data_IF_157553146897
#
_entry.id   IF_157553146897
#
_cell.length_a   1.000
_cell.length_b   1.000
_cell.length_c   1.000
_cell.angle_alpha   90.00
_cell.angle_beta   90.00
_cell.angle_gamma   90.00
#
_symmetry.space_group_name_H-M   'P 1'
#
loop_
_entity.id
_entity.type
_entity.pdbx_description
1 polymer ?
#
# COMPACT_ATOMS: atom_id res chain seq x y z
N UNK A 1 -27.21 -15.41 -68.11
CA UNK A 1 -26.33 -14.40 -67.60
C UNK A 1 -26.73 -14.17 -66.22
N UNK A 2 -25.78 -14.57 -65.53
CA UNK A 2 -25.56 -14.65 -64.04
C UNK A 2 -26.34 -13.46 -63.21
N UNK A 3 -27.18 -13.12 -62.20
CA UNK A 3 -27.01 -11.72 -61.54
C UNK A 3 -26.22 -11.89 -59.41
N UNK A 4 -25.42 -12.01 -59.74
CA UNK A 4 -24.97 -12.02 -58.26
C UNK A 4 -25.33 -11.49 -57.29
N UNK A 5 -26.32 -11.16 -57.29
CA UNK A 5 -26.69 -10.37 -55.87
C UNK A 5 -26.94 -11.04 -54.72
N UNK A 6 -26.84 -12.08 -54.30
CA UNK A 6 -27.56 -12.95 -53.34
C UNK A 6 -26.05 -13.25 -52.13
N UNK A 7 -25.60 -13.01 -52.88
CA UNK A 7 -23.79 -13.58 -52.15
C UNK A 7 -23.49 -12.36 -50.80
N UNK A 8 -24.01 -11.29 -51.19
CA UNK A 8 -23.46 -9.98 -50.30
C UNK A 8 -24.49 -9.84 -48.72
N UNK A 9 -25.28 -10.06 -48.95
CA UNK A 9 -25.79 -9.69 -47.62
C UNK A 9 -25.89 -10.57 -46.37
N UNK A 10 -25.50 -11.78 -46.88
CA UNK A 10 -24.79 -12.48 -45.13
C UNK A 10 -23.76 -12.20 -44.37
N UNK A 11 -22.87 -11.41 -45.04
CA UNK A 11 -21.24 -10.89 -44.14
C UNK A 11 -22.14 -9.11 -43.72
N UNK A 12 -22.70 -8.31 -44.27
CA UNK A 12 -23.21 -7.08 -44.06
C UNK A 12 -23.85 -7.17 -42.71
N UNK A 13 -25.10 -8.29 -42.04
CA UNK A 13 -25.53 -8.46 -41.26
C UNK A 13 -24.87 -9.09 -40.24
N UNK A 14 -24.01 -9.75 -40.16
CA UNK A 14 -22.65 -9.94 -39.29
C UNK A 14 -21.78 -9.22 -38.89
N UNK A 15 -20.89 -7.89 -39.79
CA UNK A 15 -20.36 -6.58 -39.25
C UNK A 15 -20.76 -5.70 -38.60
N UNK A 16 -22.69 -5.60 -38.91
CA UNK A 16 -23.71 -5.02 -38.17
C UNK A 16 -23.99 -5.37 -36.70
N UNK A 17 -24.23 -6.85 -36.68
CA UNK A 17 -23.65 -7.35 -35.08
C UNK A 17 -22.49 -7.43 -34.65
N UNK A 18 -20.93 -6.82 -34.92
CA UNK A 18 -20.15 -7.09 -34.43
C UNK A 18 -19.68 -5.95 -33.94
N UNK A 19 -20.69 -4.80 -34.60
CA UNK A 19 -20.29 -3.42 -34.39
C UNK A 19 -21.57 -3.06 -32.99
N UNK A 20 -22.40 -3.58 -32.70
CA UNK A 20 -23.60 -3.81 -31.89
C UNK A 20 -22.71 -4.32 -30.48
N UNK A 21 -22.25 -4.82 -30.85
CA UNK A 21 -21.16 -5.95 -29.24
C UNK A 21 -20.37 -5.02 -29.00
N UNK A 22 -19.55 -4.02 -29.77
CA UNK A 22 -18.51 -3.05 -29.48
C UNK A 22 -18.92 -1.96 -28.65
N UNK A 23 -20.42 -1.55 -29.30
CA UNK A 23 -20.54 -0.24 -28.33
C UNK A 23 -21.98 -0.66 -27.23
N UNK A 24 -21.61 -1.81 -26.79
CA UNK A 24 -22.42 -2.21 -25.60
C UNK A 24 -21.65 -2.24 -24.24
N UNK A 25 -20.04 -2.17 -24.17
CA UNK A 25 -19.23 -2.18 -23.06
C UNK A 25 -19.39 -0.75 -22.04
N UNK A 26 -20.13 -0.69 -21.32
CA UNK A 26 -20.06 0.36 -19.93
C UNK A 26 -18.56 0.37 -19.51
N UNK A 27 -18.13 1.55 -20.49
CA UNK A 27 -16.70 1.81 -19.77
C UNK A 27 -17.11 1.97 -18.29
N UNK A 28 -16.19 1.02 -17.63
CA UNK A 28 -16.41 1.02 -15.83
C UNK A 28 -15.95 2.38 -15.69
N UNK A 29 -16.61 3.51 -15.81
CA UNK A 29 -16.10 4.70 -15.19
C UNK A 29 -14.82 3.94 -13.45
N UNK A 30 -13.89 4.55 -13.30
CA UNK A 30 -13.20 4.62 -12.29
C UNK A 30 -14.06 5.47 -11.38
N UNK A 31 -14.69 4.90 -10.40
CA UNK A 31 -15.47 5.62 -9.44
C UNK A 31 -14.47 6.84 -8.73
N UNK A 32 -14.66 7.56 -8.97
CA UNK A 32 -13.95 8.59 -8.19
C UNK A 32 -14.17 8.35 -6.61
N UNK A 33 -12.41 8.17 -5.74
CA UNK A 33 -12.99 7.85 -4.69
C UNK A 33 -13.74 9.30 -3.56
N UNK A 34 -14.61 9.16 -2.76
CA UNK A 34 -15.12 10.11 -1.96
C UNK A 34 -13.91 10.28 -0.92
N UNK A 35 -12.95 11.19 -0.87
CA UNK A 35 -12.28 11.84 0.02
C UNK A 35 -13.25 12.96 1.39
N UNK A 36 -13.02 12.14 2.45
CA UNK A 36 -13.81 13.51 3.15
C UNK A 36 -13.22 14.61 3.39
N UNK A 37 -13.86 15.71 4.19
CA UNK A 37 -13.14 17.40 4.29
C UNK A 37 -12.42 16.88 5.32
N UNK A 38 -11.30 17.67 4.98
CA UNK A 38 -10.35 18.11 6.48
C UNK A 38 -11.30 18.72 7.22
N UNK A 39 -12.16 18.22 8.56
CA UNK A 39 -12.65 19.27 9.32
C UNK A 39 -11.82 19.10 10.72
N UNK A 40 -10.64 19.20 10.95
CA UNK A 40 -10.20 19.90 11.65
C UNK A 40 -9.35 18.33 11.71
N UNK A 41 -8.06 18.39 13.33
CA UNK A 41 -7.36 17.62 13.67
C UNK A 41 -7.55 15.61 13.86
N UNK A 42 -9.47 15.79 14.28
CA UNK A 42 -9.92 14.69 14.22
C UNK A 42 -10.87 14.58 12.85
N UNK A 43 -10.94 13.79 12.49
CA UNK A 43 -12.47 13.45 11.31
C UNK A 43 -12.58 12.15 11.43
N UNK A 44 -13.52 11.98 12.53
CA UNK A 44 -14.71 10.73 12.38
C UNK A 44 -15.31 10.73 12.04
N UNK A 45 -15.60 10.33 10.94
CA UNK A 45 -16.39 9.59 9.61
C UNK A 45 -17.26 7.94 10.13
N UNK A 46 -16.22 7.04 10.79
CA UNK A 46 -16.75 6.06 11.04
C UNK A 46 -17.56 5.74 12.75
N UNK A 47 -17.75 6.59 13.48
CA UNK A 47 -18.45 7.12 14.67
C UNK A 47 -17.75 6.76 16.14
N UNK A 48 -16.20 5.86 15.71
CA UNK A 48 -15.68 5.36 16.55
C UNK A 48 -15.09 6.49 17.78
N UNK A 49 -15.74 7.46 18.26
CA UNK A 49 -14.96 7.99 19.16
C UNK A 49 -16.44 9.26 19.77
N UNK A 50 -16.69 9.09 21.11
CA UNK A 50 -17.41 9.75 21.76
C UNK A 50 -16.91 11.46 21.46
N UNK A 51 -17.91 12.61 21.50
CA UNK A 51 -17.62 13.40 21.59
C UNK A 51 -16.51 14.14 22.23
N UNK A 52 -16.67 13.47 23.56
CA UNK A 52 -15.40 14.16 24.64
C UNK A 52 -13.90 13.33 24.47
N UNK A 53 -14.00 12.55 23.78
CA UNK A 53 -12.83 11.39 23.48
C UNK A 53 -12.21 12.60 21.97
N UNK A 54 -13.27 12.70 21.12
CA UNK A 54 -12.93 13.71 20.26
C UNK A 54 -11.99 15.06 20.38
N UNK A 55 -12.52 15.47 21.57
CA UNK A 55 -12.37 16.88 21.80
C UNK A 55 -11.08 16.93 22.72
N UNK A 56 -10.66 15.52 23.75
CA UNK A 56 -9.73 15.67 24.24
C UNK A 56 -8.39 15.03 23.23
N UNK A 57 -8.48 14.24 22.47
CA UNK A 57 -7.80 13.79 21.46
C UNK A 57 -6.91 15.24 20.70
N UNK A 58 -8.37 15.96 19.86
CA UNK A 58 -8.32 16.93 18.83
C UNK A 58 -6.97 18.23 19.77
N UNK A 59 -7.55 18.28 21.40
CA UNK A 59 -6.57 19.54 22.49
C UNK A 59 -5.22 18.96 22.16
N UNK A 60 -5.03 17.43 22.67
CA UNK A 60 -3.73 17.03 22.48
C UNK A 60 -2.84 17.15 21.01
N UNK A 61 -3.30 17.09 19.61
CA UNK A 61 -2.79 17.06 19.03
C UNK A 61 -2.46 18.64 18.34
N UNK A 62 -3.60 19.21 18.98
CA UNK A 62 -3.25 20.51 19.23
C UNK A 62 -1.92 21.24 19.82
N UNK A 63 -2.09 20.81 20.93
CA UNK A 63 -0.98 21.01 21.87
C UNK A 63 0.55 20.66 21.24
N UNK A 64 0.29 18.96 20.98
CA UNK A 64 1.54 19.28 20.36
C UNK A 64 2.33 19.97 18.87
N UNK A 65 1.30 19.95 17.91
CA UNK A 65 1.36 20.73 17.14
C UNK A 65 1.84 22.53 17.69
N UNK A 66 1.63 22.75 18.47
CA UNK A 66 2.16 24.36 19.22
C UNK A 66 3.04 24.38 19.62
N UNK A 67 4.12 23.22 19.84
CA UNK A 67 5.08 22.33 20.31
C UNK A 67 6.18 22.38 19.29
N UNK A 68 5.77 21.70 18.53
CA UNK A 68 6.89 21.08 17.64
C UNK A 68 6.59 21.44 15.89
N UNK A 69 5.67 22.21 15.72
CA UNK A 69 5.02 22.55 14.60
C UNK A 69 4.78 21.28 13.39
N UNK A 70 4.63 19.93 14.52
CA UNK A 70 4.24 18.92 13.42
C UNK A 70 2.30 18.81 13.21
N UNK A 71 1.84 18.09 12.47
CA UNK A 71 0.87 18.15 12.03
C UNK A 71 0.37 17.10 12.15
N UNK A 72 -0.25 16.39 13.23
CA UNK A 72 -0.53 14.76 13.40
C UNK A 72 -2.35 14.91 13.07
N UNK A 73 -3.01 14.13 12.52
CA UNK A 73 -4.41 14.45 12.01
C UNK A 73 -4.58 12.74 12.29
N UNK A 74 -5.85 12.50 12.96
CA UNK A 74 -6.97 10.98 12.87
C UNK A 74 -7.74 11.06 11.86
N UNK A 75 -7.81 10.25 11.14
CA UNK A 75 -9.17 9.96 10.57
C UNK A 75 -9.68 8.45 10.90
N UNK A 76 -11.05 8.37 10.80
CA UNK A 76 -11.61 7.17 11.18
C UNK A 76 -12.39 7.10 10.26
N UNK A 77 -12.81 6.17 9.19
CA UNK A 77 -13.71 6.23 7.94
C UNK A 77 -13.81 4.78 7.84
N UNK A 78 -15.57 4.59 7.69
CA UNK A 78 -16.07 3.18 7.75
C UNK A 78 -15.61 2.23 6.57
N UNK A 79 -15.28 2.88 5.47
CA UNK A 79 -14.92 2.07 4.10
C UNK A 79 -13.36 2.88 3.31
N UNK A 80 -12.99 1.97 3.06
CA UNK A 80 -11.33 2.64 1.75
C UNK A 80 -12.39 2.14 0.89
N UNK A 81 -13.65 2.00 0.39
CA UNK A 81 -14.06 2.15 -1.11
C UNK A 81 -13.74 1.00 -2.40
N UNK A 82 -13.09 -0.05 -1.44
CA UNK A 82 -12.59 -1.02 -2.51
C UNK A 82 -11.49 -0.71 -2.58
N UNK A 83 -10.49 0.32 -2.07
CA UNK A 83 -9.39 0.69 -2.65
C UNK A 83 -7.98 -0.16 -1.11
N UNK A 84 -6.94 0.16 -1.49
CA UNK A 84 -5.67 -0.45 -0.38
C UNK A 84 -6.01 0.78 0.40
N UNK A 85 -5.48 0.57 1.71
CA UNK A 85 -5.41 1.11 2.84
C UNK A 85 -4.01 2.25 2.45
N UNK A 86 -3.21 1.58 1.51
CA UNK A 86 -1.97 2.68 1.94
C UNK A 86 -2.25 3.82 0.39
N UNK A 87 -3.04 3.67 -0.74
CA UNK A 87 -3.47 3.88 -1.81
C UNK A 87 -4.72 5.22 -1.14
N UNK A 88 -5.48 4.61 -0.52
CA UNK A 88 -6.37 5.68 -0.03
C UNK A 88 -5.75 6.64 1.19
N UNK A 89 -5.01 6.30 1.81
CA UNK A 89 -4.22 6.91 3.11
C UNK A 89 -3.06 8.03 2.36
N UNK A 90 -2.66 7.92 1.30
CA UNK A 90 -1.64 8.37 0.39
C UNK A 90 -3.03 9.59 -0.74
N UNK A 91 -3.58 9.23 -1.18
CA UNK A 91 -4.53 9.84 -1.57
C UNK A 91 -5.32 10.66 -0.52
N UNK A 92 -5.81 10.55 0.03
CA UNK A 92 -6.06 11.34 1.56
C UNK A 92 -5.30 12.67 2.01
N UNK A 93 -3.91 11.76 2.51
CA UNK A 93 -3.02 12.92 2.96
C UNK A 93 -2.69 14.24 2.17
N UNK A 94 -2.45 13.76 0.48
CA UNK A 94 -2.32 14.72 -0.74
C UNK A 94 -3.69 15.60 -0.52
N UNK A 95 -4.54 14.68 -0.66
CA UNK A 95 -5.93 16.01 -0.70
C UNK A 95 -6.05 16.70 0.10
N UNK A 96 -5.79 16.59 1.60
CA UNK A 96 -6.15 17.05 2.71
C UNK A 96 -4.53 18.56 2.72
N UNK A 97 -3.79 18.02 2.15
CA UNK A 97 -2.07 18.94 2.19
C UNK A 97 -1.56 18.68 3.34
N UNK A 98 -1.20 17.31 4.20
CA UNK A 98 -1.32 17.72 5.27
C UNK A 98 0.37 17.53 5.30
N UNK A 99 1.17 18.55 6.57
CA UNK A 99 2.15 19.26 6.56
C UNK A 99 2.28 20.91 6.54
N UNK A 100 3.50 21.33 7.03
CA UNK A 100 3.39 22.50 6.36
C UNK A 100 3.92 23.26 5.34
N UNK A 101 3.86 23.44 4.54
CA UNK A 101 4.51 24.47 3.28
C UNK A 101 6.06 22.99 3.06
N UNK A 102 6.76 23.42 2.77
CA UNK A 102 8.34 22.85 2.29
C UNK A 102 8.42 21.83 3.28
N UNK A 103 8.26 22.14 4.59
CA UNK A 103 8.32 21.37 5.64
C UNK A 103 7.98 19.69 5.87
N UNK A 104 7.01 19.59 4.89
CA UNK A 104 6.53 18.24 4.74
C UNK A 104 6.02 17.64 6.26
N UNK A 105 5.92 17.93 7.15
CA UNK A 105 5.77 17.83 7.83
C UNK A 105 4.15 17.11 8.99
N UNK A 106 3.98 16.39 7.91
CA UNK A 106 2.46 15.83 8.37
C UNK A 106 2.39 14.22 8.86
N UNK A 107 1.58 14.10 9.43
CA UNK A 107 0.79 12.51 9.94
C UNK A 107 -0.23 12.48 9.70
N UNK A 108 -0.85 11.66 9.16
CA UNK A 108 -1.75 10.38 9.40
C UNK A 108 -2.30 9.43 9.64
N UNK A 109 -2.87 9.11 10.82
CA UNK A 109 -3.44 7.98 11.56
C UNK A 109 -4.93 7.77 10.88
N UNK A 110 -4.61 6.90 10.17
CA UNK A 110 -6.00 6.54 9.46
C UNK A 110 -6.72 4.67 10.17
N UNK A 111 -7.77 5.00 10.28
CA UNK A 111 -8.35 3.77 11.04
C UNK A 111 -10.04 3.19 10.02
N UNK A 112 -9.78 2.26 9.87
CA UNK A 112 -11.19 1.77 8.24
C UNK A 112 -11.56 0.36 9.13
N UNK A 113 -12.67 0.49 9.76
CA UNK A 113 -13.37 -0.73 10.57
C UNK A 113 -13.57 -1.74 9.81
N UNK A 114 -14.41 -1.32 8.70
CA UNK A 114 -15.00 -2.13 7.78
C UNK A 114 -13.89 -3.06 7.31
N UNK A 115 -12.94 -3.04 6.39
CA UNK A 115 -11.67 -3.34 6.27
C UNK A 115 -10.67 -3.93 7.61
N UNK A 116 -10.77 -3.12 8.68
CA UNK A 116 -10.08 -4.14 10.15
C UNK A 116 -8.49 -3.42 9.18
N UNK A 117 -8.48 -2.23 8.56
CA UNK A 117 -7.09 -1.85 8.30
C UNK A 117 -6.73 -0.67 8.95
N UNK A 118 -5.64 -0.16 9.46
CA UNK A 118 -4.85 0.70 10.29
C UNK A 118 -3.91 0.99 9.14
N UNK A 119 -3.45 2.64 9.03
CA UNK A 119 -2.21 3.24 8.28
C UNK A 119 -1.81 4.13 9.19
N UNK A 120 -0.51 3.97 9.72
CA UNK A 120 0.24 5.58 9.48
C UNK A 120 1.10 5.71 8.35
N UNK A 121 0.20 6.85 7.72
CA UNK A 121 0.91 7.71 6.75
C UNK A 121 1.84 8.95 7.11
N UNK A 122 3.16 8.87 6.64
CA UNK A 122 4.21 10.05 7.40
C UNK A 122 4.48 10.94 6.06
N UNK A 123 4.90 12.06 6.11
CA UNK A 123 5.09 13.32 4.93
C UNK A 123 6.53 13.06 5.28
N UNK A 124 7.11 13.51 4.08
CA UNK A 124 8.95 13.34 4.06
C UNK A 124 9.89 14.06 5.20
N UNK A 125 9.38 15.02 5.41
CA UNK A 125 9.69 16.15 7.02
C UNK A 125 9.95 15.03 7.46
N UNK A 126 9.27 14.07 8.23
CA UNK A 126 9.41 13.29 9.69
C UNK A 126 9.06 12.33 9.28
N UNK A 127 10.32 11.05 8.19
CA UNK A 127 10.32 9.89 7.63
C UNK A 127 11.34 9.57 8.65
N UNK A 128 12.34 10.51 8.39
CA UNK A 128 13.93 10.37 9.87
C UNK A 128 13.07 10.04 11.16
N UNK A 129 12.63 10.46 11.54
CA UNK A 129 12.05 10.55 13.39
C UNK A 129 11.05 9.54 13.09
N UNK A 130 10.43 9.36 12.30
CA UNK A 130 8.52 8.49 12.17
C UNK A 130 9.07 7.45 10.98
N UNK A 131 9.60 6.26 11.20
CA UNK A 131 9.97 5.57 10.08
C UNK A 131 9.16 4.28 10.22
N UNK A 132 8.87 3.72 8.93
CA UNK A 132 7.76 2.80 8.51
C UNK A 132 8.25 1.72 9.92
N UNK A 133 8.98 1.07 10.01
CA UNK A 133 9.57 -0.18 11.29
C UNK A 133 8.74 0.67 12.38
N UNK A 134 9.26 1.83 13.26
CA UNK A 134 8.53 2.28 14.26
C UNK A 134 6.97 2.73 14.22
N UNK A 135 6.63 2.84 13.26
CA UNK A 135 5.24 3.22 12.83
C UNK A 135 4.31 1.38 12.63
N UNK A 136 5.22 0.69 12.26
CA UNK A 136 4.40 -1.17 12.56
C UNK A 136 4.94 -1.24 13.80
N UNK A 137 5.38 -1.33 14.66
CA UNK A 137 6.24 -1.27 15.77
C UNK A 137 4.11 -0.61 16.78
N UNK A 138 4.11 0.58 16.50
CA UNK A 138 2.98 1.49 16.84
C UNK A 138 1.75 0.94 16.72
N UNK A 139 1.57 0.18 15.90
CA UNK A 139 0.24 -0.23 14.58
C UNK A 139 0.52 -1.81 15.26
N UNK A 140 1.47 -2.76 15.85
CA UNK A 140 1.43 -4.15 16.19
C UNK A 140 1.63 -4.20 17.67
N UNK A 141 1.72 -3.21 18.32
CA UNK A 141 1.94 -3.29 19.77
C UNK A 141 1.08 -2.89 20.81
N UNK A 142 0.60 -1.43 20.10
CA UNK A 142 -0.34 -0.57 20.79
C UNK A 142 -1.53 -0.45 20.51
N UNK A 143 -2.13 -0.33 19.15
CA UNK A 143 -3.01 0.02 18.19
C UNK A 143 -4.32 -1.54 18.04
N UNK A 144 -3.32 -2.61 17.29
CA UNK A 144 -3.97 -3.74 16.59
C UNK A 144 -4.05 -4.37 17.89
N UNK A 145 -3.78 -5.16 19.17
CA UNK A 145 -4.15 -5.49 20.47
C UNK A 145 -5.29 -5.40 21.00
N UNK A 146 -5.98 -4.05 21.25
CA UNK A 146 -6.68 -3.34 21.65
C UNK A 146 -8.10 -3.01 20.65
N UNK A 147 -7.65 -3.23 19.22
CA UNK A 147 -8.88 -3.51 18.31
C UNK A 147 -9.28 -4.66 18.11
N UNK A 148 -8.78 -5.26 18.52
CA UNK A 148 -8.85 -7.15 18.59
C UNK A 148 -10.19 -7.24 19.85
N UNK A 149 -9.69 -6.35 20.69
CA UNK A 149 -10.43 -6.50 21.72
C UNK A 149 -11.41 -5.41 21.79
N UNK A 150 -12.16 -4.23 20.72
CA UNK A 150 -13.01 -3.96 20.41
C UNK A 150 -12.76 -2.65 20.81
N UNK A 151 -11.69 -2.16 21.75
CA UNK A 151 -11.39 -0.91 22.09
C UNK A 151 -10.78 0.09 21.46
N UNK A 152 -11.48 0.33 20.33
CA UNK A 152 -11.61 1.12 19.32
C UNK A 152 -11.09 2.59 20.07
N UNK A 153 -11.84 3.73 21.01
CA UNK A 153 -10.90 4.80 21.31
C UNK A 153 -9.64 4.53 22.43
N UNK A 154 -9.54 3.19 22.77
CA UNK A 154 -8.18 3.14 23.78
C UNK A 154 -7.17 2.89 22.12
N UNK A 155 -7.86 2.55 21.35
CA UNK A 155 -6.28 1.77 20.29
C UNK A 155 -6.34 2.93 19.64
N UNK A 156 -6.95 3.82 19.27
CA UNK A 156 -6.66 5.07 18.40
C UNK A 156 -5.91 6.00 19.21
N UNK A 157 -5.89 6.51 20.51
CA UNK A 157 -5.32 6.86 21.97
C UNK A 157 -4.12 6.40 21.84
N UNK A 158 -4.02 5.21 22.14
CA UNK A 158 -2.73 4.59 22.16
C UNK A 158 -1.75 4.91 20.71
N UNK A 159 -1.98 4.73 19.81
CA UNK A 159 -1.70 5.16 18.44
C UNK A 159 -0.91 6.38 18.16
N UNK A 160 -2.08 7.56 18.61
CA UNK A 160 -1.58 8.72 18.94
C UNK A 160 -0.77 8.92 19.89
N UNK A 161 -0.51 7.83 21.45
CA UNK A 161 0.36 8.70 22.44
C UNK A 161 1.43 7.62 21.77
N UNK A 162 2.08 6.93 20.92
CA UNK A 162 3.20 6.22 20.42
C UNK A 162 3.50 7.09 19.13
N UNK A 163 3.03 7.57 18.24
CA UNK A 163 2.93 8.77 17.13
C UNK A 163 3.87 9.94 17.65
N UNK A 164 3.18 10.58 18.76
CA UNK A 164 3.45 11.51 19.43
C UNK A 164 5.01 11.23 20.21
N UNK A 165 4.78 10.26 20.93
CA UNK A 165 6.36 10.25 21.64
C UNK A 165 7.69 9.68 21.10
N UNK A 166 7.16 9.53 19.83
CA UNK A 166 8.55 9.27 18.49
C UNK A 166 8.60 10.74 18.28
N UNK A 167 7.79 11.81 18.05
CA UNK A 167 8.04 13.40 17.58
C UNK A 167 8.70 13.98 18.54
N UNK A 168 8.44 13.42 19.87
CA UNK A 168 8.46 14.87 21.00
C UNK A 168 10.46 14.09 21.33
N UNK A 169 10.42 12.90 20.42
CA UNK A 169 12.34 12.60 21.44
C UNK A 169 12.79 11.73 21.58
N UNK A 170 10.92 10.65 22.58
CA UNK A 170 11.36 9.71 23.27
C UNK A 170 11.77 8.26 22.77
N UNK A 171 11.77 8.79 20.92
CA UNK A 171 12.52 7.36 20.64
C UNK A 171 12.58 6.34 20.92
N UNK A 172 13.50 6.34 22.10
CA UNK A 172 14.27 5.29 22.76
C UNK A 172 13.44 3.96 23.15
N UNK A 173 12.42 4.00 23.77
CA UNK A 173 11.46 3.12 24.04
C UNK A 173 10.81 2.36 22.64
N UNK A 174 10.79 2.93 21.81
CA UNK A 174 10.47 2.40 20.90
C UNK A 174 10.95 1.62 20.00
N UNK A 175 12.35 2.30 20.40
CA UNK A 175 13.53 1.66 19.10
C UNK A 175 13.48 0.19 19.70
N UNK A 176 13.62 0.13 21.22
CA UNK A 176 14.06 -0.90 21.68
C UNK A 176 12.83 -2.18 21.39
N UNK A 177 11.63 -1.70 21.12
CA UNK A 177 10.95 -2.32 20.80
C UNK A 177 10.41 -2.65 19.39
N UNK A 178 10.74 -2.23 18.77
CA UNK A 178 11.60 -2.51 17.24
C UNK A 178 12.60 -3.43 16.84
N UNK A 179 13.42 -3.58 17.59
CA UNK A 179 14.81 -4.48 17.97
C UNK A 179 14.26 -5.81 18.17
N UNK A 180 13.47 -5.96 19.32
CA UNK A 180 13.57 -6.80 19.82
C UNK A 180 11.99 -7.57 19.07
N UNK A 181 11.35 -7.05 18.41
CA UNK A 181 10.61 -7.51 17.22
C UNK A 181 11.05 -7.70 15.93
N UNK A 182 12.19 -7.15 15.39
CA UNK A 182 12.67 -8.01 14.30
C UNK A 182 13.03 -8.82 14.75
N UNK A 183 14.34 -9.06 15.90
CA UNK A 183 14.97 -10.07 16.26
C UNK A 183 13.67 -11.29 16.18
N UNK A 184 12.56 -10.87 16.50
CA UNK A 184 11.10 -12.41 16.92
C UNK A 184 10.37 -12.20 15.29
N UNK A 185 10.81 -11.42 14.27
CA UNK A 185 10.08 -11.79 13.24
C UNK A 185 11.29 -12.08 12.27
N UNK A 186 12.28 -12.14 12.38
CA UNK A 186 13.14 -12.43 11.33
C UNK A 186 13.58 -13.32 11.31
N UNK A 187 13.50 -14.75 12.38
CA UNK A 187 14.33 -15.63 12.30
C UNK A 187 13.46 -16.93 11.73
N UNK A 188 13.88 -17.11 10.53
CA UNK A 188 14.01 -18.66 9.98
C UNK A 188 14.17 -19.43 11.02
N UNK A 189 13.04 -20.19 11.06
CA UNK A 189 12.98 -21.15 11.89
C UNK A 189 13.91 -22.31 11.81
N UNK A 190 15.05 -22.27 12.95
CA UNK A 190 16.62 -23.32 12.75
C UNK A 190 16.43 -24.72 11.86
N UNK A 191 14.73 -25.57 12.27
CA UNK A 191 14.54 -26.42 11.63
C UNK A 191 14.18 -26.27 10.58
N UNK A 192 13.59 -25.28 9.69
CA UNK A 192 13.08 -24.85 8.32
C UNK A 192 14.46 -25.22 7.10
N UNK A 193 15.26 -23.96 8.14
CA UNK A 193 16.61 -23.58 7.46
C UNK A 193 17.39 -25.04 7.51
N UNK A 194 17.65 -25.89 8.13
CA UNK A 194 18.00 -27.60 8.28
C UNK A 194 17.34 -28.14 6.98
N UNK A 195 16.39 -28.19 7.04
CA UNK A 195 15.53 -29.10 5.93
C UNK A 195 15.70 -28.70 4.38
N UNK A 196 15.68 -27.00 4.20
CA UNK A 196 15.79 -26.54 3.37
C UNK A 196 17.11 -26.79 2.76
N UNK A 197 18.12 -26.89 3.35
CA UNK A 197 19.45 -27.30 3.08
C UNK A 197 19.37 -28.98 3.03
N UNK A 198 19.10 -29.16 3.52
CA UNK A 198 18.92 -31.00 3.53
C UNK A 198 18.56 -31.28 1.71
N UNK A 199 17.23 -30.56 1.74
CA UNK A 199 16.54 -30.65 0.67
C UNK A 199 17.36 -30.21 -1.05
N UNK A 200 18.11 -29.30 -0.34
CA UNK A 200 18.96 -28.75 -1.66
C UNK A 200 20.04 -29.46 -1.91
N UNK A 201 20.56 -30.16 -0.70
CA UNK A 201 21.98 -30.62 -0.87
C UNK A 201 21.68 -32.44 -1.39
N UNK A 202 20.53 -32.40 -1.19
CA UNK A 202 19.81 -33.91 -1.82
C UNK A 202 19.46 -33.84 -3.22
N UNK A 203 18.92 -32.77 -3.42
CA UNK A 203 18.63 -32.47 -5.05
C UNK A 203 20.16 -32.32 -5.87
N UNK A 204 21.13 -31.64 -5.10
CA UNK A 204 22.39 -31.13 -5.79
C UNK A 204 22.83 -32.70 -5.85
N UNK A 205 23.09 -33.91 -4.70
CA UNK A 205 23.45 -35.20 -4.61
C UNK A 205 22.71 -36.15 -5.30
N UNK A 206 21.54 -35.79 -6.26
CA UNK A 206 20.84 -36.69 -7.07
C UNK A 206 21.24 -36.36 -8.82
N UNK A 207 21.42 -34.83 -9.04
CA UNK A 207 21.53 -33.86 -10.24
C UNK A 207 23.23 -34.79 -10.23
N UNK A 208 24.34 -35.11 -9.48
CA UNK A 208 25.76 -35.22 -9.56
C UNK A 208 25.82 -36.64 -9.76
N UNK A 209 25.00 -37.50 -9.20
CA UNK A 209 25.23 -38.47 -9.20
C UNK A 209 24.61 -39.47 -10.39
N UNK A 210 23.74 -38.58 -11.04
CA UNK A 210 23.07 -38.89 -12.65
C UNK A 210 23.74 -38.80 -13.64
N UNK A 211 25.28 -38.66 -13.48
CA UNK A 211 25.86 -37.70 -14.86
C UNK A 211 27.07 -38.94 -15.54
N UNK A 212 26.73 -40.19 -14.60
CA UNK A 212 28.42 -40.98 -15.27
C UNK A 212 27.38 -42.44 -15.54
N UNK A 213 26.54 -42.20 -17.05
CA UNK A 213 26.64 -43.52 -18.12
C UNK A 213 27.23 -43.06 -19.20
N UNK A 214 27.82 -44.41 -19.43
CA UNK A 214 29.31 -43.69 -20.55
C UNK A 214 28.43 -43.57 -21.71
N UNK A 215 29.16 -43.67 -22.66
CA UNK A 215 29.17 -42.95 -24.13
C UNK A 215 28.56 -44.42 -25.75
N UNK A 216 27.58 -44.55 -24.88
CA UNK A 216 26.78 -46.20 -26.01
C UNK A 216 26.94 -45.67 -27.32
N UNK A 217 27.40 -46.12 -28.27
CA UNK A 217 27.64 -46.50 -29.68
C UNK A 217 25.81 -45.99 -30.24
N UNK A 218 26.38 -45.29 -31.52
CA UNK A 218 25.61 -44.33 -32.30
C UNK A 218 24.45 -44.82 -33.24
N UNK A 219 23.29 -44.52 -33.69
CA UNK A 219 22.50 -44.72 -34.41
C UNK A 219 22.51 -44.12 -35.84
N UNK A 220 22.70 -44.56 -36.38
CA UNK A 220 22.65 -44.33 -37.92
C UNK A 220 21.73 -44.67 -39.08
N UNK A 221 20.63 -43.84 -38.70
CA UNK A 221 19.53 -43.50 -39.75
C UNK A 221 20.26 -43.14 -41.16
N UNK A 222 19.84 -43.92 -42.62
CA UNK A 222 20.42 -43.33 -43.82
C UNK A 222 19.49 -42.46 -44.25
N UNK A 223 20.12 -41.15 -44.57
CA UNK A 223 18.70 -40.30 -45.20
C UNK A 223 19.33 -38.82 -44.17
N UNK A 224 20.34 -37.72 -44.05
CA UNK A 224 20.34 -36.15 -44.18
C UNK A 224 19.87 -35.85 -43.32
N UNK A 225 20.72 -34.89 -42.27
CA UNK A 225 20.38 -33.90 -41.46
C UNK A 225 21.32 -33.63 -40.07
N UNK A 226 21.91 -32.67 -39.91
CA UNK A 226 22.55 -32.37 -38.62
C UNK A 226 21.49 -31.10 -37.98
N UNK A 227 20.70 -31.67 -37.06
CA UNK A 227 19.49 -30.27 -36.42
C UNK A 227 20.93 -29.90 -35.12
N UNK A 228 21.11 -28.61 -35.39
CA UNK A 228 22.00 -27.73 -34.28
C UNK A 228 20.44 -27.26 -33.32
N UNK A 229 20.18 -26.95 -32.39
CA UNK A 229 19.32 -26.07 -31.86
C UNK A 229 20.58 -25.01 -30.90
N UNK A 230 19.89 -23.96 -31.06
CA UNK A 230 20.79 -22.67 -30.79
C UNK A 230 20.19 -22.37 -29.35
N UNK A 231 20.63 -22.19 -28.43
CA UNK A 231 19.79 -21.37 -27.27
C UNK A 231 19.66 -20.33 -27.23
N UNK A 232 18.76 -19.37 -26.31
CA UNK A 232 18.06 -18.12 -26.64
C UNK A 232 19.44 -17.21 -25.52
N UNK A 233 20.13 -16.33 -25.94
CA UNK A 233 20.92 -15.34 -25.13
C UNK A 233 19.88 -14.53 -24.46
N UNK A 234 20.28 -13.65 -23.28
CA UNK A 234 19.87 -12.81 -22.75
C UNK A 234 19.83 -11.28 -23.31
N UNK A 235 18.78 -10.83 -22.77
CA UNK A 235 18.43 -9.07 -22.94
C UNK A 235 17.59 -8.49 -22.00
N UNK A 236 17.92 -7.27 -21.82
CA UNK A 236 17.40 -6.66 -20.35
C UNK A 236 16.43 -5.84 -21.14
N UNK A 237 15.82 -5.45 -19.69
CA UNK A 237 14.60 -3.88 -19.92
C UNK A 237 14.93 -2.51 -18.65
N UNK A 238 15.10 -1.79 -19.34
CA UNK A 238 14.71 -0.68 -18.54
C UNK A 238 13.98 0.02 -18.94
N UNK A 239 13.13 1.16 -18.48
CA UNK A 239 12.05 1.93 -18.25
C UNK A 239 11.30 2.68 -17.47
N UNK A 240 11.73 3.89 -17.85
CA UNK A 240 11.12 4.82 -16.45
C UNK A 240 9.72 5.63 -16.51
N UNK A 241 9.10 5.83 -15.81
CA UNK A 241 8.28 6.59 -16.00
C UNK A 241 8.00 7.87 -14.87
N UNK A 242 7.42 9.03 -14.81
CA UNK A 242 6.89 9.90 -16.02
C UNK A 242 5.69 10.32 -15.24
N UNK A 243 6.26 11.90 -14.80
CA UNK A 243 4.96 12.85 -14.04
C UNK A 243 4.00 13.32 -14.24
N UNK A 244 2.76 13.63 -13.46
CA UNK A 244 1.53 14.42 -13.68
C UNK A 244 1.19 15.01 -12.64
N UNK A 245 1.35 16.19 -12.88
CA UNK A 245 0.64 17.28 -12.18
C UNK A 245 -0.87 17.96 -12.46
N UNK A 246 -1.57 17.80 -11.16
CA UNK A 246 -2.76 18.63 -11.80
C UNK A 246 -3.41 19.42 -10.16
N UNK A 247 -3.59 20.22 -10.41
CA UNK A 247 -3.81 21.34 -9.62
C UNK A 247 -5.43 21.51 -9.53
N UNK A 248 -6.00 22.13 -8.70
CA UNK A 248 -7.45 22.64 -8.49
C UNK A 248 -7.87 22.62 -6.94
N UNK A 249 -8.30 24.54 -7.31
CA UNK A 249 -8.81 25.05 -6.36
C UNK A 249 -10.27 25.05 -6.20
N UNK A 250 -10.78 24.83 -4.80
CA UNK A 250 -11.98 25.18 -4.35
C UNK A 250 -12.23 25.92 -3.22
N UNK A 251 -12.65 26.82 -2.81
CA UNK A 251 -12.69 27.54 -1.85
C UNK A 251 -14.42 27.16 -1.25
N UNK A 252 -14.57 27.19 0.03
CA UNK A 252 -15.78 27.18 1.01
C UNK A 252 -15.38 27.76 2.92
N UNK A 253 -16.12 28.98 3.13
CA UNK A 253 -16.10 29.78 4.26
C UNK A 253 -16.20 28.95 5.60
N UNK A 254 -15.35 29.39 6.51
CA UNK A 254 -15.23 29.55 8.37
C UNK A 254 -15.81 27.74 8.80
N UNK A 255 -14.54 27.89 9.90
CA UNK A 255 -14.05 28.71 11.23
C UNK A 255 -12.44 28.19 10.84
N UNK A 256 -11.69 29.58 11.35
CA UNK A 256 -10.02 29.42 12.11
C UNK A 256 -9.66 28.98 11.39
N UNK A 257 -9.72 28.29 10.45
CA UNK A 257 -9.22 26.73 9.50
C UNK A 257 -8.18 26.29 10.49
N UNK A 258 -8.04 24.97 10.48
CA UNK A 258 -7.02 23.91 10.46
C UNK A 258 -6.86 23.23 8.90
N UNK A 259 -6.31 24.19 8.27
CA UNK A 259 -5.66 24.10 6.82
C UNK A 259 -4.51 23.47 6.79
N UNK A 260 -4.05 22.16 6.35
CA UNK A 260 -2.68 21.97 5.87
C UNK A 260 -2.19 22.47 5.20
N UNK A 261 -0.77 22.58 4.85
CA UNK A 261 0.01 23.82 3.34
C UNK A 261 0.74 23.13 2.88
N UNK A 262 0.77 21.54 2.99
CA UNK A 262 1.77 21.06 2.14
C UNK A 262 1.17 19.65 1.61
N UNK A 263 1.64 18.37 1.85
CA UNK A 263 0.72 17.01 1.03
C UNK A 263 1.96 16.07 0.33
N UNK A 264 3.52 16.19 0.62
CA UNK A 264 3.98 15.38 -0.07
C UNK A 264 4.45 14.13 0.72
N UNK A 265 3.83 12.85 0.53
CA UNK A 265 4.39 11.87 1.08
C UNK A 265 4.53 10.89 -0.09
N UNK A 266 6.42 9.72 0.14
CA UNK A 266 6.77 8.94 -0.63
C UNK A 266 5.76 7.76 -0.51
N UNK A 267 4.20 7.79 1.00
CA UNK A 267 4.47 6.73 0.93
C UNK A 267 4.99 5.72 2.69
N UNK A 268 5.78 6.79 3.07
CA UNK A 268 6.05 6.35 4.49
C UNK A 268 5.39 6.22 5.45
N UNK A 269 5.55 5.64 6.76
CA UNK A 269 5.14 5.18 7.72
C UNK A 269 4.64 3.89 7.39
N UNK A 270 3.51 3.24 8.10
CA UNK A 270 3.22 1.15 8.34
C UNK A 270 1.35 1.07 8.02
N UNK A 271 1.41 0.11 7.63
CA UNK A 271 -0.07 -0.37 7.96
C UNK A 271 -0.29 -1.70 8.29
N UNK A 272 -1.49 -2.38 8.80
CA UNK A 272 -2.14 -3.19 9.86
C UNK A 272 -3.27 -3.63 9.54
N UNK A 273 -3.62 -4.79 9.91
CA UNK A 273 -4.69 -5.49 10.29
C UNK A 273 -4.88 -6.07 11.55
N UNK A 274 -6.16 -6.34 11.73
CA UNK A 274 -6.81 -6.29 13.17
C UNK A 274 -7.82 -7.82 12.87
#
# INVERSE_FOLDING_TARGET
MRSAAAALVRPMALLLWAALLWAGLPGAGAAALDLPPLTGRVVDGAGLLRPEERAALAATLKAHADKTTDQVVVATLPSLQGTSVEDFANRLFRAWGLGAGAKNNGVLFLVAPNERKVRIEVGYGLEGALTDALSKVIIASAVAPKFKAGDFPGGIRAGVDGILGILSGDAAEWQRRAEVREDAAGGLDPILVVILLVVIGFVLLRLLAGGRGGPGRPHRRPGGGWIVVPGPSGGGFGGGFGGGMGGGMGGGFGDGGFSGGGGSSGGGGASGEW
#
